data_IF_454194233575
#
_entry.id   IF_454194233575
#
_cell.length_a   1.000
_cell.length_b   1.000
_cell.length_c   1.000
_cell.angle_alpha   90.00
_cell.angle_beta   90.00
_cell.angle_gamma   90.00
#
_symmetry.space_group_name_H-M   'P 1'
#
loop_
_entity.id
_entity.type
_entity.pdbx_description
1 polymer ?
#
# COMPACT_ATOMS: atom_id res chain seq x y z
N UNK A 1 7.30 -9.90 -18.96
CA UNK A 1 7.42 -9.61 -20.23
C UNK A 1 6.25 -9.08 -20.68
N UNK A 2 5.71 -8.40 -21.74
CA UNK A 2 4.59 -7.51 -22.25
C UNK A 2 3.99 -8.81 -23.38
N UNK A 3 4.87 -9.55 -24.25
CA UNK A 3 3.73 -10.67 -24.82
C UNK A 3 3.58 -11.32 -24.05
N UNK A 4 4.17 -12.36 -23.10
CA UNK A 4 3.92 -13.31 -22.01
C UNK A 4 2.35 -12.53 -21.44
N UNK A 5 2.30 -11.67 -21.20
CA UNK A 5 0.88 -11.17 -20.42
C UNK A 5 -0.32 -11.05 -21.32
N UNK A 6 0.20 -10.40 -23.08
CA UNK A 6 -0.45 -10.89 -24.20
C UNK A 6 -1.49 -11.86 -24.10
N UNK A 7 -0.35 -12.64 -24.10
CA UNK A 7 -1.03 -13.54 -24.37
C UNK A 7 -1.72 -14.58 -23.14
N UNK A 8 -1.04 -14.80 -21.86
CA UNK A 8 -2.06 -15.71 -21.21
C UNK A 8 -2.83 -14.81 -21.06
N UNK A 9 -3.12 -13.35 -20.64
CA UNK A 9 -4.43 -12.58 -20.63
C UNK A 9 -5.55 -12.89 -21.39
N UNK A 10 -5.05 -12.99 -22.81
CA UNK A 10 -6.32 -13.09 -24.39
C UNK A 10 -6.63 -14.80 -23.67
N UNK A 11 -5.92 -15.61 -23.61
CA UNK A 11 -6.16 -17.05 -22.89
C UNK A 11 -6.75 -17.33 -21.75
N UNK A 12 -7.46 -16.16 -21.09
CA UNK A 12 -8.43 -16.24 -20.13
C UNK A 12 -7.66 -16.79 -18.68
N UNK A 13 -6.28 -16.49 -18.41
CA UNK A 13 -5.50 -16.75 -17.24
C UNK A 13 -5.63 -15.27 -16.48
N UNK A 14 -5.56 -15.19 -15.18
CA UNK A 14 -5.84 -14.34 -14.20
C UNK A 14 -4.80 -14.51 -13.86
N UNK A 15 -4.08 -12.84 -14.23
CA UNK A 15 -2.76 -12.49 -13.85
C UNK A 15 -3.00 -11.56 -12.41
N UNK A 16 -1.76 -11.87 -11.85
CA UNK A 16 -1.00 -10.89 -10.78
C UNK A 16 0.14 -10.27 -11.29
N UNK A 17 0.23 -9.23 -11.92
CA UNK A 17 1.49 -8.68 -12.51
C UNK A 17 1.99 -7.90 -10.91
N UNK A 18 3.38 -7.88 -10.60
CA UNK A 18 3.67 -7.73 -8.99
C UNK A 18 5.46 -7.15 -9.60
N UNK A 19 5.46 -6.67 -8.51
CA UNK A 19 6.62 -5.82 -8.36
C UNK A 19 6.63 -4.26 -9.50
N UNK A 20 5.67 -3.87 -9.66
CA UNK A 20 5.52 -2.58 -10.98
C UNK A 20 5.65 -1.18 -9.36
N UNK A 21 6.68 -0.18 -10.16
CA UNK A 21 7.10 0.80 -9.71
C UNK A 21 7.03 2.09 -10.02
N UNK A 22 6.60 2.16 -11.67
CA UNK A 22 6.42 3.70 -12.14
C UNK A 22 5.14 3.54 -13.10
N UNK A 23 4.78 4.40 -13.37
CA UNK A 23 3.66 4.68 -14.26
C UNK A 23 3.54 4.34 -15.52
N UNK A 24 4.69 4.03 -16.22
CA UNK A 24 5.05 3.46 -17.19
C UNK A 24 5.07 1.93 -17.58
N UNK A 25 5.45 1.41 -16.27
CA UNK A 25 5.08 0.18 -16.16
C UNK A 25 4.05 -0.56 -16.14
N UNK A 26 2.63 0.31 -15.37
CA UNK A 26 1.25 0.70 -14.82
C UNK A 26 0.94 0.43 -16.21
N UNK A 27 1.31 1.48 -17.11
CA UNK A 27 0.47 1.55 -18.68
C UNK A 27 0.72 0.41 -19.38
N UNK A 28 2.07 0.36 -19.39
CA UNK A 28 1.98 -0.75 -20.34
C UNK A 28 1.43 -2.44 -20.08
N UNK A 29 1.39 -2.73 -18.93
CA UNK A 29 0.71 -3.90 -18.55
C UNK A 29 -0.81 -3.75 -18.78
N UNK A 30 -0.98 -2.87 -18.31
CA UNK A 30 -2.55 -2.29 -18.62
C UNK A 30 -2.69 -2.27 -20.17
N UNK A 31 -2.26 -1.83 -20.64
CA UNK A 31 -2.47 -2.19 -22.34
C UNK A 31 -2.47 -3.76 -22.69
N UNK A 32 -1.54 -4.00 -22.26
CA UNK A 32 -1.26 -5.25 -22.50
C UNK A 32 -2.07 -6.51 -22.05
N UNK A 33 -3.45 -6.25 -21.52
CA UNK A 33 -4.59 -6.54 -20.10
C UNK A 33 -5.94 -6.91 -21.64
N UNK A 34 -6.01 -8.56 -21.45
CA UNK A 34 -7.67 -8.48 -22.09
C UNK A 34 -8.68 -7.72 -21.35
N UNK A 35 -9.74 -6.71 -22.23
CA UNK A 35 -10.99 -6.61 -21.62
C UNK A 35 -11.57 -7.56 -21.31
N UNK A 36 -11.19 -8.63 -21.83
CA UNK A 36 -12.86 -9.44 -20.78
C UNK A 36 -11.71 -10.72 -20.32
N UNK A 37 -10.93 -10.44 -19.18
CA UNK A 37 -10.26 -11.23 -18.24
C UNK A 37 -9.91 -10.37 -17.09
N UNK A 38 -10.29 -10.82 -16.16
CA UNK A 38 -9.78 -9.96 -14.62
C UNK A 38 -7.91 -10.27 -14.67
N UNK A 39 -7.68 -9.43 -13.63
CA UNK A 39 -6.32 -9.39 -13.42
C UNK A 39 -5.68 -8.54 -12.40
N UNK A 40 -4.67 -8.27 -11.62
CA UNK A 40 -4.41 -7.15 -10.59
C UNK A 40 -3.12 -7.01 -11.13
N UNK A 41 -2.72 -5.65 -10.64
CA UNK A 41 -1.63 -5.06 -10.65
C UNK A 41 -1.38 -4.38 -9.34
N UNK A 42 -0.04 -5.14 -8.88
CA UNK A 42 0.59 -4.70 -7.87
C UNK A 42 1.81 -3.93 -7.49
N UNK A 43 1.14 -2.66 -7.21
CA UNK A 43 2.41 -1.47 -7.07
C UNK A 43 2.75 -1.82 -5.92
N UNK A 44 4.39 -1.46 -5.88
CA UNK A 44 5.11 -1.36 -4.79
C UNK A 44 5.06 -0.08 -4.12
N UNK A 45 3.96 0.52 -3.70
CA UNK A 45 3.92 1.62 -3.05
C UNK A 45 4.67 2.32 -1.96
N UNK A 46 4.94 1.05 -1.17
CA UNK A 46 5.15 1.44 0.27
C UNK A 46 7.05 1.10 -0.11
N UNK A 47 7.44 0.66 -0.91
CA UNK A 47 9.00 0.68 -1.59
C UNK A 47 9.58 1.86 -2.12
N UNK A 48 8.09 2.62 -3.16
CA UNK A 48 8.75 3.95 -3.60
C UNK A 48 8.46 5.06 -2.43
N UNK A 49 7.84 4.65 -0.91
CA UNK A 49 7.82 5.50 -0.10
C UNK A 49 9.36 5.39 0.68
N UNK A 50 9.68 4.42 0.42
CA UNK A 50 10.82 4.38 1.45
C UNK A 50 11.86 4.67 0.36
N UNK A 51 12.16 5.24 -0.90
CA UNK A 51 12.88 6.60 -1.58
C UNK A 51 12.68 7.99 -1.47
N UNK A 52 11.82 8.05 0.08
CA UNK A 52 11.56 9.10 0.26
C UNK A 52 10.63 10.25 -1.38
N UNK A 53 10.12 9.35 -1.90
CA UNK A 53 8.74 10.23 -2.83
C UNK A 53 7.64 9.56 -2.57
N UNK A 54 6.84 10.75 -2.50
CA UNK A 54 5.18 10.50 -2.04
C UNK A 54 4.65 9.59 -3.22
N UNK A 55 4.33 7.98 -2.93
CA UNK A 55 3.30 7.13 -3.75
C UNK A 55 1.92 7.67 -4.12
N UNK A 56 1.09 8.77 -3.17
CA UNK A 56 -0.03 9.21 -4.03
C UNK A 56 -0.18 9.97 -5.23
N UNK A 57 0.42 10.72 -5.58
CA UNK A 57 0.16 10.81 -7.08
C UNK A 57 0.23 10.10 -8.04
N UNK A 58 1.16 9.26 -8.22
CA UNK A 58 1.20 8.10 -8.67
C UNK A 58 0.22 7.10 -8.63
N UNK A 59 0.05 6.90 -7.23
CA UNK A 59 -1.15 5.84 -7.46
C UNK A 59 -2.58 6.17 -8.23
N UNK A 60 -2.57 7.76 -7.85
CA UNK A 60 -4.02 8.31 -8.18
C UNK A 60 -4.16 8.10 -9.64
N UNK A 61 -2.59 8.68 -10.35
CA UNK A 61 -2.72 8.27 -12.10
C UNK A 61 -2.92 6.52 -12.23
N UNK A 62 -2.08 5.82 -11.55
CA UNK A 62 -2.59 4.49 -12.04
C UNK A 62 -3.54 4.24 -12.13
N UNK A 63 -4.70 4.53 -11.08
CA UNK A 63 -5.85 4.34 -10.91
C UNK A 63 -6.77 4.88 -12.06
N UNK A 64 -6.29 6.11 -13.03
CA UNK A 64 -6.70 6.87 -13.97
C UNK A 64 -6.36 5.70 -15.22
N UNK A 65 -5.46 5.36 -14.69
CA UNK A 65 -4.42 4.88 -16.20
C UNK A 65 -5.53 3.25 -16.33
N UNK A 66 -5.72 2.58 -15.50
CA UNK A 66 -6.38 1.77 -15.37
C UNK A 66 -8.17 1.17 -15.81
N UNK A 67 -8.37 2.52 -15.68
CA UNK A 67 -9.61 2.84 -16.72
C UNK A 67 -10.70 2.32 -17.65
N UNK A 68 -9.08 2.17 -18.80
CA UNK A 68 -9.57 1.46 -19.68
C UNK A 68 -9.21 -0.26 -19.59
N UNK A 69 -9.50 -0.46 -18.57
CA UNK A 69 -9.49 -2.27 -18.19
C UNK A 69 -10.38 -2.17 -17.00
N UNK A 70 -11.56 -1.97 -16.77
CA UNK A 70 -12.25 -2.83 -16.08
C UNK A 70 -12.22 -3.24 -14.95
N UNK A 71 -11.48 -4.56 -15.43
CA UNK A 71 -11.51 -5.54 -14.86
C UNK A 71 -10.18 -5.91 -14.35
N UNK A 72 -9.47 -5.21 -14.11
CA UNK A 72 -7.74 -4.49 -13.78
C UNK A 72 -8.23 -4.53 -12.20
N UNK A 73 -7.52 -4.58 -11.53
CA UNK A 73 -7.72 -4.31 -10.28
C UNK A 73 -6.08 -3.91 -9.82
N UNK A 74 -6.02 -2.36 -8.97
CA UNK A 74 -4.89 -2.10 -8.73
C UNK A 74 -4.66 -2.15 -6.97
N UNK A 75 -3.58 -3.37 -6.73
CA UNK A 75 -3.06 -3.26 -5.16
C UNK A 75 -1.97 -2.12 -5.20
N UNK A 76 -2.23 -1.81 -3.70
CA UNK A 76 -1.17 -0.73 -2.86
C UNK A 76 -0.25 -1.97 -2.18
N UNK A 77 0.65 -2.18 -2.65
CA UNK A 77 1.36 -2.83 -2.28
C UNK A 77 2.74 -2.55 -1.17
N UNK A 78 2.88 -3.68 -0.19
CA UNK A 78 4.75 -3.13 0.86
C UNK A 78 3.70 -1.88 1.33
N UNK A 79 2.72 -1.77 1.98
CA UNK A 79 2.39 -0.60 3.05
C UNK A 79 3.06 -0.54 4.39
N UNK A 80 3.93 0.24 4.86
CA UNK A 80 4.34 0.78 6.27
C UNK A 80 3.81 1.17 7.15
N UNK A 81 2.36 1.46 6.93
CA UNK A 81 1.50 2.65 8.17
C UNK A 81 0.63 2.28 8.23
N UNK A 82 -0.11 2.48 9.31
CA UNK A 82 -1.81 2.48 9.02
C UNK A 82 -2.60 3.14 8.54
N UNK A 83 -1.68 4.65 8.26
CA UNK A 83 -2.49 5.56 7.13
C UNK A 83 -2.38 5.36 5.47
N UNK A 84 -1.85 4.56 5.52
CA UNK A 84 -1.46 4.05 3.99
C UNK A 84 -2.62 3.16 3.76
N UNK A 85 -3.34 2.36 4.71
CA UNK A 85 -4.95 2.31 4.45
C UNK A 85 -5.59 2.78 4.05
N UNK A 86 -5.74 4.12 4.64
CA UNK A 86 -6.47 5.33 4.41
C UNK A 86 -6.24 6.36 2.76
N UNK A 87 -4.65 6.45 2.45
CA UNK A 87 -4.47 6.40 1.70
C UNK A 87 -4.76 6.08 0.35
N UNK A 88 -4.41 4.38 0.06
CA UNK A 88 -4.69 3.75 -0.72
C UNK A 88 -6.56 3.85 -1.29
N UNK A 89 -7.59 3.82 0.07
CA UNK A 89 -8.47 4.03 -0.66
C UNK A 89 -8.64 5.54 -1.23
N UNK A 90 -8.44 6.75 0.14
CA UNK A 90 -8.69 8.04 -1.03
C UNK A 90 -8.19 8.22 -2.30
N UNK A 91 -7.17 7.49 -3.15
CA UNK A 91 -6.72 7.35 -3.93
C UNK A 91 -7.64 6.58 -5.17
N UNK A 92 -8.57 5.63 -4.95
CA UNK A 92 -9.53 4.33 -5.75
C UNK A 92 -8.65 3.48 -5.85
N UNK A 93 -7.87 3.33 -4.71
CA UNK A 93 -6.93 1.62 -5.12
C UNK A 93 -7.70 0.19 -4.77
N UNK A 94 -7.92 -0.63 -5.35
CA UNK A 94 -9.25 -1.70 -4.83
C UNK A 94 -8.76 -2.48 -3.97
N UNK A 95 -7.48 -2.77 -3.66
CA UNK A 95 -6.71 -4.27 -2.82
C UNK A 95 -5.62 -3.18 -2.09
N UNK A 96 -5.45 -3.36 -0.88
CA UNK A 96 -4.42 -3.28 -0.33
C UNK A 96 -3.84 -4.36 0.70
N UNK A 97 -2.35 -4.81 0.73
CA UNK A 97 -1.69 -5.90 1.58
C UNK A 97 -1.70 -4.92 2.77
N UNK A 98 -1.98 -5.85 3.91
CA UNK A 98 -1.70 -5.55 5.01
C UNK A 98 -0.74 -7.13 6.13
N UNK A 99 0.48 -6.53 6.67
CA UNK A 99 0.89 -7.37 7.69
C UNK A 99 -0.17 -7.16 8.85
N UNK A 100 0.45 -8.21 9.55
CA UNK A 100 0.09 -8.50 11.06
C UNK A 100 0.32 -7.27 12.26
N UNK A 101 1.63 -6.49 11.59
CA UNK A 101 1.65 -5.47 12.55
C UNK A 101 0.90 -4.23 12.05
N UNK A 102 0.54 -3.74 11.03
CA UNK A 102 -0.19 -3.00 10.66
C UNK A 102 -1.67 -3.34 10.88
N UNK A 103 -2.32 -4.55 10.85
CA UNK A 103 -3.44 -4.78 11.43
C UNK A 103 -3.72 -4.76 12.94
N UNK A 104 -2.80 -4.98 13.68
CA UNK A 104 -2.78 -5.14 15.07
C UNK A 104 -2.88 -3.47 15.70
N UNK A 105 -2.52 -2.26 14.79
CA UNK A 105 -3.00 -1.07 14.56
C UNK A 105 -3.88 -0.23 14.07
N UNK A 106 -5.22 -1.01 14.38
CA UNK A 106 -5.86 -0.93 13.77
C UNK A 106 -7.42 -0.25 14.83
N UNK A 107 -7.17 -0.43 16.64
CA UNK A 107 -7.44 -0.45 17.49
C UNK A 107 -7.05 1.18 17.83
N UNK A 108 -5.64 1.83 17.19
CA UNK A 108 -5.26 3.07 16.91
C UNK A 108 -6.18 4.12 16.25
N UNK A 109 -7.11 3.52 15.35
CA UNK A 109 -7.83 4.43 14.56
C UNK A 109 -8.50 5.39 15.17
N UNK A 110 -8.71 6.53 15.07
CA UNK A 110 -8.81 7.84 16.02
C UNK A 110 -9.00 8.41 17.24
N UNK A 111 -7.58 7.36 17.76
CA UNK A 111 -7.40 7.82 19.00
C UNK A 111 -6.67 8.98 19.28
N UNK A 112 -7.47 9.60 20.34
CA UNK A 112 -7.28 10.99 20.96
C UNK A 112 -5.25 11.31 21.24
N UNK A 113 -4.93 12.12 20.34
CA UNK A 113 -3.52 12.64 20.80
C UNK A 113 -2.79 12.66 21.87
N UNK A 114 -3.82 13.50 22.57
CA UNK A 114 -3.16 13.80 24.07
C UNK A 114 -3.27 12.82 25.50
N UNK A 115 -4.12 11.78 25.13
CA UNK A 115 -4.08 10.87 25.61
C UNK A 115 -3.06 9.50 24.96
N UNK A 116 -2.72 9.47 23.54
CA UNK A 116 -1.82 8.77 23.22
C UNK A 116 -0.23 9.24 23.93
N UNK A 117 -0.09 10.64 23.77
CA UNK A 117 1.18 11.04 24.23
C UNK A 117 1.73 10.92 25.63
N UNK A 118 0.05 10.80 26.63
CA UNK A 118 0.62 10.65 27.82
C UNK A 118 1.08 9.01 28.21
N UNK A 119 0.51 8.02 27.47
CA UNK A 119 0.25 6.84 27.62
C UNK A 119 1.97 6.49 27.05
N UNK A 120 2.30 6.96 25.88
CA UNK A 120 3.75 6.78 25.19
C UNK A 120 4.69 7.55 26.52
N UNK A 121 4.66 8.69 27.00
CA UNK A 121 4.83 9.11 28.23
C UNK A 121 5.61 8.00 29.27
N UNK A 122 4.16 7.68 29.74
CA UNK A 122 4.38 6.41 30.59
C UNK A 122 5.12 5.52 30.71
N UNK A 123 4.75 4.86 29.39
CA UNK A 123 5.54 3.39 28.83
C UNK A 123 7.21 4.08 28.85
N UNK A 124 7.84 5.02 28.52
CA UNK A 124 9.02 5.47 28.88
C UNK A 124 9.70 5.35 30.03
N UNK A 125 8.44 5.76 30.41
CA UNK A 125 8.57 5.98 32.44
C UNK A 125 9.42 4.84 33.03
N UNK A 126 7.78 3.81 32.85
CA UNK A 126 8.26 2.08 33.08
C UNK A 126 9.47 1.56 32.23
N UNK A 127 9.72 2.17 31.36
CA UNK A 127 10.85 0.94 30.41
C UNK A 127 12.36 1.88 30.89
N UNK A 128 12.31 2.63 31.54
CA UNK A 128 13.85 3.58 32.00
C UNK A 128 13.67 3.21 33.59
N UNK A 129 12.43 2.64 34.09
CA UNK A 129 12.51 1.90 35.49
C UNK A 129 12.98 0.96 35.56
N UNK A 130 12.44 -0.22 34.36
CA UNK A 130 12.89 -1.86 34.11
C UNK A 130 14.20 -1.61 33.81
N UNK A 131 14.92 -0.79 32.67
CA UNK A 131 16.09 -1.06 32.85
C UNK A 131 17.05 -0.23 33.89
N UNK A 132 16.43 0.20 35.41
CA UNK A 132 17.41 0.63 36.02
C UNK A 132 18.00 2.36 35.82
N UNK A 133 17.34 3.30 34.99
CA UNK A 133 17.75 4.54 35.59
C UNK A 133 16.71 5.53 35.66
N UNK A 134 17.02 5.83 36.70
CA UNK A 134 16.44 6.70 37.62
C UNK A 134 16.49 8.90 36.65
N UNK A 135 15.14 9.43 36.55
CA UNK A 135 15.25 10.60 36.45
C UNK A 135 14.80 11.39 37.74
N UNK A 136 15.98 12.44 38.24
CA UNK A 136 15.84 13.16 39.65
C UNK A 136 15.78 14.27 39.16
N UNK A 137 14.32 14.77 39.37
CA UNK A 137 13.60 16.36 39.25
C UNK A 137 13.74 17.12 40.25
#
# INVERSE_FOLDING_TARGET
SVPLIETLSRDGVKLNITAVFTLEQVKLVTESLSLKTPAIISVFAGRIADTGLDPMPMMAEAVSLMRIRPQAELIWASPRELLNIFQADSVGCHIITATNDILKKLPLIGKDLSAYSLETVEMFYKDAQEAGFHISI
#
